data_IF_127643828736
#
_entry.id   IF_127643828736
#
_cell.length_a   1.000
_cell.length_b   1.000
_cell.length_c   1.000
_cell.angle_alpha   90.00
_cell.angle_beta   90.00
_cell.angle_gamma   90.00
#
_symmetry.space_group_name_H-M   'P 1'
#
loop_
_entity.id
_entity.type
_entity.pdbx_description
1 polymer ?
#
# COMPACT_ATOMS: atom_id res chain seq x y z
N UNK A 1 36.14 -54.62 61.91
CA UNK A 1 34.90 -55.38 60.94
C UNK A 1 34.67 -53.85 60.76
N UNK A 2 35.04 -53.52 59.71
CA UNK A 2 34.66 -52.20 58.90
C UNK A 2 34.30 -52.11 57.35
N UNK A 3 32.61 -51.95 57.44
CA UNK A 3 32.21 -52.06 56.04
C UNK A 3 32.35 -50.72 55.53
N UNK A 4 33.00 -50.80 54.71
CA UNK A 4 32.90 -49.54 53.29
C UNK A 4 31.54 -49.88 52.71
N UNK A 5 31.08 -48.38 52.48
CA UNK A 5 29.98 -48.50 51.88
C UNK A 5 30.67 -47.48 50.82
N UNK A 6 30.30 -48.36 49.20
CA UNK A 6 30.59 -47.23 47.87
C UNK A 6 29.34 -46.44 47.46
N UNK A 7 29.90 -45.24 47.34
CA UNK A 7 29.08 -43.87 46.61
C UNK A 7 29.48 -44.11 45.56
N UNK A 8 28.15 -44.21 44.40
CA UNK A 8 28.29 -44.22 43.27
C UNK A 8 27.30 -43.17 42.58
N UNK A 9 28.42 -42.38 41.81
CA UNK A 9 28.04 -41.32 41.62
C UNK A 9 27.41 -41.18 40.32
N UNK A 10 26.17 -40.98 40.24
CA UNK A 10 25.23 -40.66 38.55
C UNK A 10 25.82 -39.68 38.26
N UNK A 11 26.76 -39.46 37.11
CA UNK A 11 26.74 -38.54 36.22
C UNK A 11 25.20 -38.17 35.63
N UNK A 12 24.40 -37.20 35.60
CA UNK A 12 23.17 -36.79 34.94
C UNK A 12 23.90 -36.49 33.37
N UNK A 13 23.92 -36.66 32.22
CA UNK A 13 24.09 -36.04 31.48
C UNK A 13 23.19 -35.16 31.13
N UNK A 14 23.24 -34.11 30.70
CA UNK A 14 22.34 -33.06 30.19
C UNK A 14 22.49 -33.23 28.79
N UNK A 15 21.46 -33.68 27.93
CA UNK A 15 21.44 -33.22 26.71
C UNK A 15 20.99 -32.51 26.34
N UNK A 16 21.94 -31.17 25.74
CA UNK A 16 21.26 -29.72 25.38
C UNK A 16 20.73 -30.15 23.87
N UNK A 17 19.10 -30.45 23.69
CA UNK A 17 18.76 -30.24 22.43
C UNK A 17 19.04 -28.89 21.80
N UNK A 18 19.76 -28.50 20.60
CA UNK A 18 19.73 -27.77 19.70
C UNK A 18 18.94 -28.09 19.01
N UNK A 19 17.14 -26.87 19.53
CA UNK A 19 16.41 -26.36 18.16
C UNK A 19 17.16 -25.10 17.51
N UNK A 20 17.26 -26.15 16.21
CA UNK A 20 17.04 -24.63 15.32
C UNK A 20 16.11 -24.45 15.17
N UNK A 21 15.73 -22.73 15.46
CA UNK A 21 14.90 -21.97 14.93
C UNK A 21 15.16 -21.90 13.69
N UNK A 22 14.20 -21.92 12.75
CA UNK A 22 14.23 -21.92 11.46
C UNK A 22 13.66 -20.45 11.41
N UNK A 23 14.53 -19.38 11.86
CA UNK A 23 13.94 -18.44 11.16
C UNK A 23 13.23 -17.86 9.90
N UNK A 24 12.11 -18.19 9.81
CA UNK A 24 11.64 -17.57 8.32
C UNK A 24 11.63 -16.12 8.25
N UNK A 25 12.26 -15.50 8.01
CA UNK A 25 12.33 -14.27 7.33
C UNK A 25 11.01 -13.51 6.44
N UNK A 26 10.13 -13.62 6.79
CA UNK A 26 8.78 -13.02 6.06
C UNK A 26 9.64 -11.95 5.61
N UNK A 27 9.49 -12.00 4.03
CA UNK A 27 9.75 -10.73 3.39
C UNK A 27 8.60 -9.90 3.80
N UNK A 28 8.47 -9.14 4.93
CA UNK A 28 7.36 -8.34 5.04
C UNK A 28 7.81 -7.49 3.51
N UNK A 29 6.37 -7.16 2.19
CA UNK A 29 6.71 -6.43 2.12
C UNK A 29 6.90 -5.46 2.57
N UNK A 30 7.75 -4.02 2.47
CA UNK A 30 7.60 -3.03 2.68
C UNK A 30 6.51 -2.06 2.59
N UNK A 31 5.20 -1.91 3.37
CA UNK A 31 4.35 -0.71 3.18
C UNK A 31 5.21 0.58 2.91
N UNK A 32 5.26 0.48 1.40
CA UNK A 32 5.85 2.18 0.13
C UNK A 32 5.11 3.46 1.10
N UNK A 33 6.12 3.87 2.08
CA UNK A 33 5.77 5.09 2.73
C UNK A 33 5.48 6.64 1.71
N UNK A 34 5.15 5.93 0.60
CA UNK A 34 4.96 7.00 -0.43
C UNK A 34 3.65 7.30 -0.65
N UNK A 35 2.11 6.42 -0.10
CA UNK A 35 0.98 6.82 -0.45
C UNK A 35 1.18 7.76 0.90
N UNK A 36 0.94 7.61 2.19
CA UNK A 36 0.80 8.86 2.69
C UNK A 36 1.83 10.10 2.47
N UNK A 37 2.62 10.27 1.55
CA UNK A 37 3.21 11.11 0.92
C UNK A 37 2.40 12.15 -0.32
N UNK A 38 1.73 10.70 -1.22
CA UNK A 38 0.93 10.97 -2.00
C UNK A 38 -0.57 11.79 -1.55
N UNK A 39 -1.00 11.28 -0.45
CA UNK A 39 -2.27 12.09 0.41
C UNK A 39 -1.72 13.45 1.19
N UNK A 40 -0.78 13.52 1.24
CA UNK A 40 -0.71 14.85 1.87
C UNK A 40 -0.34 15.62 0.82
N UNK A 41 0.62 15.55 -0.56
CA UNK A 41 0.55 16.33 -1.72
C UNK A 41 -1.13 17.20 -2.46
N UNK A 42 -2.25 16.02 -2.48
CA UNK A 42 -3.24 15.84 -2.85
C UNK A 42 -3.80 17.14 -1.83
N UNK A 43 -4.14 16.53 -0.17
CA UNK A 43 -4.63 17.27 0.34
C UNK A 43 -4.32 18.79 0.61
N UNK A 44 -2.87 19.50 0.20
CA UNK A 44 -2.49 20.46 0.08
C UNK A 44 -3.07 21.36 -0.77
N UNK A 45 -3.10 20.85 -1.95
CA UNK A 45 -3.68 21.50 -3.49
C UNK A 45 -5.16 21.90 -3.11
N UNK A 46 -5.93 20.91 -2.25
CA UNK A 46 -7.28 20.91 -1.78
C UNK A 46 -7.90 22.06 -0.97
N UNK A 47 -6.99 23.34 -0.81
CA UNK A 47 -6.93 24.21 -0.06
C UNK A 47 -8.64 24.94 -0.03
N UNK A 48 -9.58 25.00 -1.15
CA UNK A 48 -10.93 25.22 -0.76
C UNK A 48 -11.72 24.58 -0.71
N UNK A 49 -11.99 22.87 -0.78
CA UNK A 49 -12.66 21.72 -0.42
C UNK A 49 -12.81 21.54 0.71
N UNK A 50 -11.42 21.57 1.37
CA UNK A 50 -10.74 20.74 2.62
C UNK A 50 -10.02 19.29 2.53
N UNK A 51 -9.74 18.96 3.70
CA UNK A 51 -9.19 17.76 3.37
C UNK A 51 -10.15 16.74 3.19
N UNK A 52 -9.33 15.28 2.55
CA UNK A 52 -10.16 14.26 2.37
C UNK A 52 -10.36 13.41 3.60
N UNK A 53 -10.97 12.50 3.75
CA UNK A 53 -10.97 11.64 4.71
C UNK A 53 -10.12 10.51 3.86
N UNK A 54 -9.21 9.99 4.86
CA UNK A 54 -8.41 8.70 4.58
C UNK A 54 -9.02 7.52 4.31
N UNK A 55 -9.31 6.58 3.72
CA UNK A 55 -10.15 5.21 4.10
C UNK A 55 -9.11 4.40 3.61
N UNK A 56 -9.35 3.15 4.40
CA UNK A 56 -8.13 2.20 4.07
C UNK A 56 -9.03 1.04 3.11
N UNK A 57 -10.44 1.33 3.20
CA UNK A 57 -10.42 0.48 2.03
C UNK A 57 -10.45 1.13 0.66
N UNK A 58 -10.69 2.50 0.31
CA UNK A 58 -10.17 3.11 -0.56
C UNK A 58 -8.60 2.69 -1.08
N UNK A 59 -7.61 2.84 0.09
CA UNK A 59 -6.04 2.44 0.11
C UNK A 59 -6.11 1.05 -0.35
N UNK A 60 -7.01 -0.03 0.17
CA UNK A 60 -6.86 -1.28 -0.68
C UNK A 60 -7.19 -0.75 -1.89
N UNK A 61 -8.60 -0.47 -2.25
CA UNK A 61 -8.67 -0.65 -3.91
C UNK A 61 -7.32 -0.09 -4.58
N UNK A 62 -7.09 1.37 -4.46
CA UNK A 62 -5.90 1.88 -4.79
C UNK A 62 -4.39 1.05 -4.72
N UNK A 63 -4.33 0.22 -4.08
CA UNK A 63 -2.86 -0.43 -3.76
C UNK A 63 -3.00 -1.65 -4.70
N UNK A 64 -4.13 -2.49 -5.22
CA UNK A 64 -4.41 -3.37 -5.61
C UNK A 64 -3.88 -3.05 -7.19
N UNK A 65 -4.80 -1.76 -7.28
CA UNK A 65 -4.57 -1.01 -8.91
C UNK A 65 -2.66 -0.67 -8.89
N UNK A 66 -2.34 0.04 -8.26
CA UNK A 66 -1.16 0.48 -8.29
C UNK A 66 0.18 -1.08 -8.66
N UNK A 67 -0.17 -2.09 -7.53
CA UNK A 67 0.34 -2.88 -7.93
C UNK A 67 0.14 -4.33 -8.96
N UNK A 68 -0.90 -3.67 -9.71
CA UNK A 68 -0.94 -4.50 -11.14
C UNK A 68 -0.65 -3.43 -12.58
N UNK A 69 -0.29 -2.22 -11.88
CA UNK A 69 0.05 -1.37 -12.97
C UNK A 69 1.91 -1.61 -12.88
N UNK A 70 1.96 -1.84 -11.38
CA UNK A 70 3.56 -2.23 -11.64
C UNK A 70 4.15 -3.38 -12.42
N UNK A 71 3.63 -4.80 -11.94
CA UNK A 71 3.71 -6.19 -12.26
C UNK A 71 3.41 -6.50 -13.74
N UNK A 72 2.09 -5.78 -14.37
CA UNK A 72 1.93 -6.23 -14.97
C UNK A 72 1.51 -5.13 -16.77
N UNK A 73 2.17 -4.03 -16.25
CA UNK A 73 2.32 -2.98 -17.21
C UNK A 73 1.21 -2.38 -17.38
N UNK A 74 -0.41 -2.33 -16.94
CA UNK A 74 -1.02 -1.52 -16.63
C UNK A 74 -1.20 0.18 -16.99
N UNK A 75 -1.54 0.89 -17.88
CA UNK A 75 -1.06 2.29 -17.91
C UNK A 75 -2.38 2.79 -17.86
N UNK A 76 -3.72 2.32 -17.66
CA UNK A 76 -5.05 3.23 -17.50
C UNK A 76 -6.26 2.90 -16.20
N UNK A 77 -6.89 2.53 -16.21
CA UNK A 77 -7.67 2.54 -15.26
C UNK A 77 -8.76 1.14 -14.95
N UNK A 78 -8.28 0.10 -16.48
CA UNK A 78 -8.85 -0.98 -16.25
C UNK A 78 -7.26 -2.20 -16.34
N UNK A 79 -7.91 -2.53 -14.86
CA UNK A 79 -6.89 -3.43 -14.42
C UNK A 79 -6.58 -4.79 -15.70
N UNK A 80 -5.53 -5.41 -15.28
CA UNK A 80 -5.06 -7.00 -16.02
C UNK A 80 -6.06 -7.85 -15.88
N UNK A 81 -7.02 -7.72 -15.38
CA UNK A 81 -7.84 -8.85 -14.78
C UNK A 81 -9.06 -8.25 -15.39
N UNK A 82 -9.62 -7.29 -16.23
CA UNK A 82 -10.70 -6.71 -16.29
C UNK A 82 -11.48 -5.79 -15.40
N UNK A 83 -10.99 -5.61 -13.85
CA UNK A 83 -11.50 -4.62 -13.02
C UNK A 83 -11.40 -3.44 -13.51
N UNK A 84 -12.67 -3.10 -13.03
CA UNK A 84 -12.83 -1.20 -13.12
C UNK A 84 -12.89 -0.72 -11.77
N UNK A 85 -12.27 0.75 -11.55
CA UNK A 85 -12.17 1.43 -10.40
C UNK A 85 -13.54 1.12 -9.26
N UNK A 86 -14.56 1.37 -9.97
CA UNK A 86 -15.48 0.95 -8.96
C UNK A 86 -15.53 -0.41 -8.58
N UNK A 87 -15.31 -1.62 -9.32
CA UNK A 87 -15.43 -2.94 -9.14
C UNK A 87 -14.39 -3.17 -8.18
N UNK A 88 -13.22 -2.34 -8.22
CA UNK A 88 -12.01 -2.33 -7.02
C UNK A 88 -12.47 -2.00 -5.53
N UNK A 89 -12.98 -0.49 -5.66
CA UNK A 89 -13.78 -0.27 -4.48
C UNK A 89 -14.98 -1.06 -3.93
N UNK A 90 -15.62 -1.02 -4.60
CA UNK A 90 -16.56 -2.12 -4.03
C UNK A 90 -16.12 -3.20 -3.44
N UNK A 91 -15.68 -3.74 -4.59
CA UNK A 91 -14.94 -5.41 -3.55
C UNK A 91 -13.76 -5.05 -2.04
N UNK A 92 -13.18 -4.31 -1.72
CA UNK A 92 -12.40 -3.48 -0.72
C UNK A 92 -13.49 -3.66 0.24
N UNK A 93 -14.90 -3.10 0.25
CA UNK A 93 -15.53 -3.15 0.50
C UNK A 93 -16.44 -1.39 1.07
N UNK A 94 -16.05 -0.89 -0.41
CA UNK A 94 -16.43 0.60 0.11
C UNK A 94 -17.69 0.91 -0.90
N UNK A 95 -18.82 0.52 -0.18
CA UNK A 95 -20.07 0.48 -1.13
C UNK A 95 -21.31 1.38 -1.10
N UNK A 96 -21.30 2.58 -0.30
CA UNK A 96 -21.55 3.65 0.35
C UNK A 96 -21.20 4.69 -0.72
N UNK A 97 -20.97 4.88 -1.67
CA UNK A 97 -20.26 5.91 -2.39
C UNK A 97 -21.26 6.16 -3.96
N UNK A 98 -21.95 7.42 -3.63
CA UNK A 98 -22.74 7.78 -5.26
C UNK A 98 -22.10 7.93 -6.35
N UNK A 99 -20.87 8.47 -6.20
CA UNK A 99 -20.14 8.55 -7.14
C UNK A 99 -18.55 8.19 -7.23
N UNK A 100 -17.33 7.74 -7.81
CA UNK A 100 -16.05 7.69 -7.46
C UNK A 100 -15.35 8.39 -8.40
N UNK A 101 -14.19 8.49 -8.32
CA UNK A 101 -12.84 8.92 -9.44
C UNK A 101 -12.01 8.07 -8.71
N UNK A 102 -10.90 7.84 -10.22
CA UNK A 102 -9.90 7.46 -9.85
C UNK A 102 -8.45 8.41 -10.40
N UNK A 103 -7.44 8.39 -10.39
CA UNK A 103 -6.16 9.18 -10.14
C UNK A 103 -4.90 7.97 -11.12
N UNK A 104 -4.09 7.81 -11.82
CA UNK A 104 -3.17 6.72 -12.18
C UNK A 104 -2.08 7.68 -12.30
N UNK A 105 -1.04 7.24 -12.17
CA UNK A 105 0.08 7.58 -13.03
C UNK A 105 0.95 6.58 -12.70
N UNK A 106 2.35 6.57 -13.33
CA UNK A 106 3.69 5.83 -13.37
C UNK A 106 4.76 6.95 -14.16
N UNK A 107 5.89 6.90 -13.01
CA UNK A 107 7.01 7.53 -13.99
C UNK A 107 8.43 6.60 -13.34
N UNK A 108 9.56 6.86 -14.00
CA UNK A 108 10.55 5.88 -13.79
C UNK A 108 11.86 7.20 -13.62
N UNK A 109 13.36 6.57 -13.07
CA UNK A 109 13.92 7.45 -12.44
C UNK A 109 13.60 8.50 -12.37
N UNK A 110 14.10 9.49 -12.12
CA UNK A 110 13.83 11.08 -11.52
C UNK A 110 12.01 11.25 -10.93
N UNK A 111 11.21 10.71 -12.14
CA UNK A 111 10.41 11.17 -11.90
C UNK A 111 9.23 10.23 -11.29
N UNK A 112 10.13 9.30 -10.88
CA UNK A 112 9.76 8.05 -9.80
C UNK A 112 9.48 8.07 -8.55
N UNK A 113 8.50 9.67 -7.93
CA UNK A 113 8.49 10.48 -7.17
C UNK A 113 7.23 10.60 -6.32
N UNK A 114 6.57 10.69 -5.43
CA UNK A 114 4.96 11.25 -5.10
C UNK A 114 5.13 12.53 -5.32
N UNK A 115 5.98 13.64 -5.10
CA UNK A 115 5.82 15.18 -5.82
C UNK A 115 5.42 15.00 -6.85
N UNK A 116 6.56 14.26 -8.07
CA UNK A 116 6.30 14.35 -9.25
C UNK A 116 4.57 13.86 -9.97
N UNK A 117 4.53 13.12 -9.37
CA UNK A 117 3.23 12.28 -9.21
C UNK A 117 1.86 13.52 -9.20
N UNK A 118 1.90 14.16 -8.10
CA UNK A 118 0.98 15.23 -7.33
C UNK A 118 1.13 16.51 -8.71
N UNK A 119 2.12 16.36 -9.44
CA UNK A 119 2.61 17.92 -10.20
C UNK A 119 1.99 17.21 -11.62
N UNK A 120 2.13 16.15 -12.25
CA UNK A 120 1.71 15.44 -13.02
C UNK A 120 -0.04 15.71 -12.85
N UNK A 121 -0.48 15.09 -12.01
CA UNK A 121 -1.97 15.03 -11.77
C UNK A 121 -2.30 16.49 -11.95
N UNK A 122 -1.99 17.65 -11.15
CA UNK A 122 -2.09 19.06 -11.31
C UNK A 122 -2.02 19.81 -13.14
N UNK A 123 -1.18 19.25 -13.21
CA UNK A 123 -0.77 19.69 -14.94
C UNK A 123 -1.70 19.25 -15.72
N UNK A 124 -2.61 18.07 -15.80
CA UNK A 124 -3.13 17.27 -16.48
C UNK A 124 -5.01 17.79 -16.14
N UNK A 125 -5.65 18.54 -17.11
CA UNK A 125 -6.87 18.70 -16.65
C UNK A 125 -7.94 17.81 -15.80
N UNK A 126 -8.08 16.71 -17.02
CA UNK A 126 -9.15 15.87 -16.13
C UNK A 126 -8.56 15.44 -14.69
N UNK A 127 -7.63 14.93 -13.95
CA UNK A 127 -7.63 14.52 -13.10
C UNK A 127 -7.41 15.91 -12.06
N UNK A 128 -6.67 16.90 -12.48
CA UNK A 128 -6.86 18.20 -11.69
C UNK A 128 -8.38 18.84 -11.60
N UNK A 129 -9.35 18.31 -12.49
CA UNK A 129 -10.70 18.31 -12.15
C UNK A 129 -11.40 17.33 -10.84
N UNK A 130 -10.74 15.97 -11.11
CA UNK A 130 -11.01 15.22 -9.74
C UNK A 130 -10.45 15.18 -8.55
N UNK A 131 -9.27 15.86 -8.36
CA UNK A 131 -8.49 16.51 -7.23
C UNK A 131 -9.42 17.28 -6.48
N UNK A 132 -9.60 18.41 -7.40
CA UNK A 132 -10.18 19.81 -7.19
C UNK A 132 -12.06 19.61 -6.93
N UNK A 133 -12.34 18.47 -7.22
CA UNK A 133 -14.04 18.59 -6.61
C UNK A 133 -14.21 18.10 -5.27
N UNK A 134 -15.11 19.50 -4.75
CA UNK A 134 -15.35 19.63 -3.58
C UNK A 134 -15.96 18.25 -2.93
N UNK A 135 -17.42 17.69 -4.01
CA UNK A 135 -17.92 16.01 -3.90
C UNK A 135 -17.11 15.46 -3.23
N UNK A 136 -15.88 14.88 -3.84
CA UNK A 136 -14.94 13.77 -3.22
C UNK A 136 -15.10 14.55 -1.80
N UNK A 137 -14.89 13.43 -0.51
CA UNK A 137 -14.87 14.01 0.77
C UNK A 137 -14.29 12.51 1.08
N UNK A 138 -14.10 11.29 0.50
CA UNK A 138 -12.60 10.26 1.58
C UNK A 138 -12.15 10.30 0.11
N UNK A 139 -10.97 9.93 0.12
CA UNK A 139 -10.22 9.38 -0.73
C UNK A 139 -8.82 8.31 0.24
N UNK A 140 -8.22 7.24 -1.04
CA UNK A 140 -7.11 6.27 -0.83
C UNK A 140 -6.07 6.61 -1.34
N UNK A 141 -4.95 6.37 -1.25
CA UNK A 141 -3.92 6.43 -2.36
C UNK A 141 -2.96 5.57 -1.80
N UNK A 142 -2.54 5.17 -2.95
CA UNK A 142 -1.46 3.80 -2.67
C UNK A 142 -0.12 4.20 -4.64
N UNK A 143 1.21 3.45 -3.55
CA UNK A 143 2.24 3.57 -4.55
C UNK A 143 2.92 2.21 -4.85
N UNK A 144 3.43 2.08 -5.44
CA UNK A 144 3.92 0.17 -6.03
C UNK A 144 5.12 0.77 -6.31
N UNK A 145 6.43 -0.12 -6.14
CA UNK A 145 7.78 0.57 -6.54
C UNK A 145 8.59 -0.38 -6.77
N UNK A 146 9.16 -0.58 -7.53
CA UNK A 146 10.62 -1.85 -8.13
C UNK A 146 12.35 -0.83 -7.72
N UNK A 147 12.14 0.29 -7.53
CA UNK A 147 13.27 0.97 -7.22
C UNK A 147 14.01 1.92 -8.48
N UNK A 148 12.95 1.84 -9.61
CA UNK A 148 13.42 2.87 -10.74
C UNK A 148 12.35 2.88 -11.27
N UNK A 149 10.87 2.23 -11.00
CA UNK A 149 9.90 2.86 -12.19
C UNK A 149 8.88 2.87 -10.47
N UNK A 150 7.91 4.09 -10.39
CA UNK A 150 7.03 3.63 -9.40
C UNK A 150 5.57 4.14 -9.81
N UNK A 151 4.50 3.52 -9.17
CA UNK A 151 3.23 3.81 -9.68
C UNK A 151 2.46 4.66 -8.89
N UNK A 152 1.62 5.15 -9.22
CA UNK A 152 0.70 5.75 -8.38
C UNK A 152 -0.32 5.89 -8.41
N UNK A 153 -1.77 5.34 -7.33
CA UNK A 153 -3.00 5.42 -7.92
C UNK A 153 -3.87 6.53 -6.40
N UNK A 154 -5.02 7.23 -6.99
CA UNK A 154 -5.81 7.54 -5.81
C UNK A 154 -7.50 7.07 -6.12
N UNK A 155 -7.84 6.47 -5.12
CA UNK A 155 -9.10 6.22 -5.76
C UNK A 155 -9.90 7.60 -4.64
N UNK A 156 -11.23 7.82 -5.15
CA UNK A 156 -11.69 8.83 -4.61
C UNK A 156 -13.39 8.38 -4.45
N UNK A 157 -13.75 8.72 -3.55
CA UNK A 157 -15.31 8.85 -3.27
C UNK A 157 -16.08 10.08 -2.51
N UNK A 158 -17.38 10.36 -2.59
CA UNK A 158 -18.49 11.18 -2.80
C UNK A 158 -19.52 10.42 -1.89
N UNK A 159 -20.53 10.77 -1.05
CA UNK A 159 -21.53 10.29 -0.66
C UNK A 159 -22.53 10.64 -1.61
#
# INVERSE_FOLDING_TARGET
MAKRVKVVAAFSMCTVALTAQCAITGFAARADDSGPAVYSGVNRVRQTCGALADDPRLIAAAQRHADDMLKNGVSGHVGSDGSSPQARIAEAGYTSARYTGEIVYWGTGPAATPSVAVDRWMESPPHRAIILNCAFTAAGFATASDGNKMTAVGDFAGP
#
